data_IF_174038489193
#
_entry.id   IF_174038489193
#
_cell.length_a   1.000
_cell.length_b   1.000
_cell.length_c   1.000
_cell.angle_alpha   90.00
_cell.angle_beta   90.00
_cell.angle_gamma   90.00
#
_symmetry.space_group_name_H-M   'P 1'
#
loop_
_entity.id
_entity.type
_entity.pdbx_description
1 polymer ?
#
# COMPACT_ATOMS: atom_id res chain seq x y z
N UNK A 1 -17.59 -15.75 12.21
CA UNK A 1 -16.40 -15.55 12.18
C UNK A 1 -16.20 -13.77 12.39
N UNK A 2 -15.14 -13.50 13.28
CA UNK A 2 -14.54 -12.38 13.69
C UNK A 2 -13.78 -11.80 12.06
N UNK A 3 -13.68 -10.49 12.19
CA UNK A 3 -12.87 -10.00 10.85
C UNK A 3 -11.48 -9.46 11.59
N UNK A 4 -10.53 -9.47 11.68
CA UNK A 4 -9.22 -9.19 12.84
C UNK A 4 -8.46 -8.36 12.10
N UNK A 5 -8.11 -8.40 10.76
CA UNK A 5 -8.03 -7.50 9.88
C UNK A 5 -8.11 -6.74 8.71
N UNK A 6 -8.22 -6.35 8.07
CA UNK A 6 -8.96 -5.42 6.80
C UNK A 6 -8.27 -4.16 5.87
N UNK A 7 -8.56 -4.37 4.59
CA UNK A 7 -7.53 -3.68 3.44
C UNK A 7 -9.03 -3.18 2.40
N UNK A 8 -8.91 -1.75 2.18
CA UNK A 8 -9.27 -1.41 1.00
C UNK A 8 -8.05 -1.17 0.18
N UNK A 9 -8.14 -2.00 -0.71
CA UNK A 9 -6.84 -1.72 -2.07
C UNK A 9 -7.82 -1.72 -3.94
N UNK A 10 -7.19 -0.84 -4.14
CA UNK A 10 -8.12 -0.48 -5.65
C UNK A 10 -6.74 -0.66 -6.46
N UNK A 11 -6.85 -1.17 -7.68
CA UNK A 11 -5.82 -1.46 -8.90
C UNK A 11 -6.24 -0.58 -9.49
N UNK A 12 -5.59 -0.04 -10.69
CA UNK A 12 -5.79 1.05 -11.54
C UNK A 12 -5.31 0.84 -13.03
N UNK A 13 -5.63 0.37 -13.97
CA UNK A 13 -5.28 0.00 -15.06
C UNK A 13 -3.80 -1.15 -15.10
N UNK A 14 -3.72 -1.96 -14.04
CA UNK A 14 -2.68 -2.86 -14.16
C UNK A 14 -1.73 -2.49 -13.73
N UNK A 15 -0.77 -1.58 -13.60
CA UNK A 15 0.11 -0.85 -13.93
C UNK A 15 0.20 -0.43 -12.13
N UNK A 16 -0.40 0.13 -11.28
CA UNK A 16 -0.73 0.81 -10.07
C UNK A 16 -1.51 0.07 -9.36
N UNK A 17 -1.37 -0.20 -7.99
CA UNK A 17 -2.39 -0.13 -6.86
C UNK A 17 -2.45 0.76 -5.74
N UNK A 18 -3.50 1.64 -5.23
CA UNK A 18 -3.35 1.98 -4.11
C UNK A 18 -4.13 0.96 -2.81
N UNK A 19 -3.58 1.37 -1.63
CA UNK A 19 -4.00 0.74 -0.39
C UNK A 19 -4.69 1.91 0.80
N UNK A 20 -5.47 2.55 0.34
CA UNK A 20 -5.93 4.12 0.88
C UNK A 20 -6.10 3.87 2.31
N UNK A 21 -6.51 2.37 3.18
CA UNK A 21 -7.21 2.21 3.89
C UNK A 21 -6.77 0.93 4.62
N UNK A 22 -6.36 0.69 5.97
CA UNK A 22 -6.02 -0.76 6.73
C UNK A 22 -7.02 -0.54 7.90
N UNK A 23 -7.28 -1.34 8.76
CA UNK A 23 -7.43 -1.22 9.96
C UNK A 23 -7.06 -2.84 10.89
N UNK A 24 -6.54 -3.19 12.01
CA UNK A 24 -6.51 -4.14 12.56
C UNK A 24 -7.50 -3.76 13.57
N UNK A 25 -8.08 -5.05 14.53
CA UNK A 25 -8.70 -5.06 15.96
C UNK A 25 -8.00 -4.49 16.50
N UNK A 26 -8.40 -3.32 17.74
CA UNK A 26 -7.34 -2.49 18.64
C UNK A 26 -6.71 -3.86 19.28
N UNK A 27 -7.51 -4.89 20.35
CA UNK A 27 -7.22 -5.84 21.33
C UNK A 27 -6.13 -6.89 20.53
N UNK A 28 -6.25 -6.41 19.26
CA UNK A 28 -4.87 -7.27 18.34
C UNK A 28 -4.19 -6.96 17.67
N UNK A 29 -3.95 -6.01 17.92
CA UNK A 29 -2.76 -5.12 17.54
C UNK A 29 -1.25 -5.98 18.15
N UNK A 30 -0.42 -5.52 16.93
CA UNK A 30 1.11 -5.90 17.43
C UNK A 30 1.03 -7.28 17.55
N UNK A 31 0.00 -8.06 17.17
CA UNK A 31 -0.07 -9.73 16.89
C UNK A 31 0.73 -9.95 15.69
N UNK A 32 0.92 -9.19 14.16
CA UNK A 32 1.28 -9.46 13.44
C UNK A 32 0.15 -9.81 12.09
N UNK A 33 -0.89 -9.99 12.75
CA UNK A 33 -2.52 -9.94 11.59
C UNK A 33 -2.23 -8.78 10.38
N UNK A 34 -1.80 -7.70 10.46
CA UNK A 34 -1.76 -6.81 9.57
C UNK A 34 -0.63 -7.59 8.47
N UNK A 35 0.57 -7.87 8.87
CA UNK A 35 1.52 -8.48 8.39
C UNK A 35 1.35 -9.63 7.41
N UNK A 36 0.66 -10.52 7.98
CA UNK A 36 -0.14 -11.47 7.21
C UNK A 36 -1.04 -11.59 5.84
N UNK A 37 -1.72 -10.07 6.34
CA UNK A 37 -3.04 -9.47 5.12
C UNK A 37 -2.28 -9.30 4.20
N UNK A 38 -1.29 -7.95 4.54
CA UNK A 38 -0.13 -7.20 3.45
C UNK A 38 0.50 -8.09 2.62
N UNK A 39 0.98 -9.53 3.67
CA UNK A 39 1.91 -10.51 2.52
C UNK A 39 0.99 -10.91 0.88
N UNK A 40 -0.01 -11.24 1.86
CA UNK A 40 -1.36 -11.86 0.65
C UNK A 40 -1.19 -10.32 -0.57
N UNK A 41 -1.73 -9.33 0.15
CA UNK A 41 -1.68 -8.38 -0.95
C UNK A 41 -0.83 -7.96 -1.40
N UNK A 42 1.01 -8.41 -1.05
CA UNK A 42 1.94 -8.17 -2.08
C UNK A 42 2.15 -9.77 -3.44
N UNK A 43 1.53 -10.86 -2.84
CA UNK A 43 1.70 -11.84 -3.67
C UNK A 43 0.68 -11.77 -4.77
N UNK A 44 -0.53 -10.98 -4.07
CA UNK A 44 -1.78 -10.86 -5.05
C UNK A 44 -0.98 -9.82 -6.37
N UNK A 45 -0.91 -8.86 -5.92
CA UNK A 45 0.20 -7.71 -6.82
C UNK A 45 1.08 -8.07 -7.82
N UNK A 46 2.04 -8.80 -7.20
CA UNK A 46 2.97 -9.40 -8.08
C UNK A 46 1.83 -10.23 -9.14
N UNK A 47 1.10 -11.42 -8.98
CA UNK A 47 0.11 -11.86 -9.69
C UNK A 47 -0.79 -11.05 -10.54
N UNK A 48 -1.16 -10.42 -10.55
CA UNK A 48 -1.46 -9.02 -11.29
C UNK A 48 -0.57 -8.46 -12.42
N UNK A 49 0.91 -8.15 -11.98
CA UNK A 49 1.80 -7.87 -12.41
C UNK A 49 1.57 -5.89 -12.53
N UNK A 50 1.12 -6.07 -11.04
CA UNK A 50 1.27 -4.78 -10.83
C UNK A 50 2.81 -4.09 -10.87
N UNK A 51 3.27 -2.78 -11.01
CA UNK A 51 4.47 -1.94 -10.80
C UNK A 51 4.83 -1.19 -9.87
N UNK A 52 3.72 -0.60 -9.85
CA UNK A 52 3.70 0.62 -8.28
C UNK A 52 2.62 0.21 -7.55
N UNK A 53 2.82 0.16 -5.89
CA UNK A 53 2.55 0.37 -4.85
C UNK A 53 2.12 1.57 -4.27
N UNK A 54 0.86 2.12 -3.97
CA UNK A 54 0.87 2.92 -3.61
C UNK A 54 0.16 3.74 -2.07
N UNK A 55 0.16 4.37 -1.13
CA UNK A 55 -0.71 4.65 0.52
C UNK A 55 -0.78 5.79 0.61
N UNK A 56 -1.65 6.45 1.08
CA UNK A 56 -1.51 7.38 1.91
C UNK A 56 -1.15 7.43 3.08
N UNK A 57 0.19 7.86 4.13
CA UNK A 57 0.38 7.40 5.35
C UNK A 57 0.34 8.43 6.34
N UNK A 58 -0.55 8.52 7.08
CA UNK A 58 -0.31 9.39 8.53
C UNK A 58 0.90 9.41 8.67
N UNK A 59 1.15 10.65 9.27
CA UNK A 59 2.63 11.21 9.84
C UNK A 59 3.31 9.94 10.92
N UNK A 60 2.52 9.45 12.05
CA UNK A 60 2.52 8.50 13.11
C UNK A 60 2.83 7.59 12.36
N UNK A 61 2.77 6.62 11.56
CA UNK A 61 2.97 5.79 10.53
C UNK A 61 3.78 5.65 9.70
N UNK A 62 4.75 6.63 8.91
CA UNK A 62 5.14 6.81 7.87
C UNK A 62 6.21 5.91 8.01
N UNK A 63 7.09 5.95 9.11
CA UNK A 63 8.42 5.37 9.82
C UNK A 63 8.19 3.63 9.67
N UNK A 64 6.99 3.10 9.96
CA UNK A 64 6.97 1.79 9.72
C UNK A 64 6.37 1.42 8.18
N UNK A 65 5.51 2.53 7.80
CA UNK A 65 5.63 2.14 5.94
C UNK A 65 6.86 1.84 5.16
N UNK A 66 7.55 2.87 5.96
CA UNK A 66 9.41 3.34 4.75
C UNK A 66 10.32 1.75 5.62
N UNK A 67 10.37 1.76 7.09
CA UNK A 67 11.35 0.55 7.79
C UNK A 67 10.88 -0.66 8.03
N UNK A 68 9.99 -0.60 7.76
CA UNK A 68 9.08 -2.44 8.15
C UNK A 68 8.54 -2.85 6.69
N UNK A 69 8.00 -2.06 5.89
CA UNK A 69 6.95 -2.50 4.40
C UNK A 69 8.04 -2.30 3.52
N UNK A 70 9.39 -1.24 3.58
CA UNK A 70 10.30 -0.97 2.59
C UNK A 70 9.51 0.35 1.23
N UNK A 71 8.22 0.69 2.13
CA UNK A 71 7.90 1.96 1.12
C UNK A 71 8.95 3.26 0.68
N UNK A 72 8.87 4.09 0.32
CA UNK A 72 9.96 5.26 0.14
C UNK A 72 8.96 6.88 -0.11
N UNK A 73 9.43 7.91 -0.07
CA UNK A 73 8.63 9.09 -0.59
C UNK A 73 8.57 8.85 -2.05
N UNK A 74 7.53 9.39 -2.57
CA UNK A 74 7.82 9.73 -4.10
C UNK A 74 7.92 10.76 -4.24
N UNK A 75 8.94 11.67 -5.31
CA UNK A 75 8.59 12.82 -5.92
C UNK A 75 7.62 13.04 -6.43
N UNK A 76 7.47 14.35 -6.36
CA UNK A 76 5.80 14.73 -6.58
C UNK A 76 5.36 15.10 -8.32
N UNK A 77 6.95 15.03 -8.51
CA UNK A 77 6.90 15.05 -10.21
C UNK A 77 7.19 14.10 -10.68
N UNK A 78 7.28 12.81 -9.94
CA UNK A 78 7.02 11.73 -10.37
C UNK A 78 6.07 10.68 -10.66
N UNK A 79 4.60 11.15 -9.64
CA UNK A 79 3.69 10.66 -9.50
C UNK A 79 2.89 10.76 -9.82
N UNK A 80 2.52 11.89 -10.96
CA UNK A 80 1.87 12.28 -12.15
C UNK A 80 2.14 11.09 -13.05
N UNK A 81 3.16 11.10 -13.65
CA UNK A 81 3.99 9.76 -14.34
C UNK A 81 3.50 8.61 -14.40
N UNK A 82 3.56 8.12 -13.18
CA UNK A 82 2.90 6.41 -12.19
C UNK A 82 1.38 6.26 -12.65
N UNK A 83 0.92 7.65 -11.88
CA UNK A 83 -0.90 7.45 -12.30
C UNK A 83 -1.23 7.87 -13.31
N UNK A 84 -0.41 7.73 -14.59
CA UNK A 84 -1.18 8.18 -16.06
C UNK A 84 -2.62 8.62 -15.98
N UNK A 85 -2.79 9.80 -15.20
CA UNK A 85 -4.36 10.10 -16.17
C UNK A 85 -5.40 9.44 -14.26
N UNK A 86 -4.49 8.24 -14.02
CA UNK A 86 -5.10 8.35 -12.28
C UNK A 86 -5.22 8.91 -11.18
N UNK A 87 -5.78 8.73 -10.54
CA UNK A 87 -5.69 9.79 -8.72
C UNK A 87 -6.55 8.95 -7.72
N UNK A 88 -5.04 9.07 -6.92
CA UNK A 88 -5.27 8.36 -5.41
C UNK A 88 -6.34 9.36 -4.61
N UNK A 89 -6.55 8.03 -3.61
CA UNK A 89 -7.46 8.56 -2.80
C UNK A 89 -6.73 9.97 -1.72
N UNK A 90 -7.11 10.88 -1.18
CA UNK A 90 -6.82 11.99 -0.62
C UNK A 90 -6.69 11.92 0.81
N UNK A 91 -5.86 11.94 1.69
CA UNK A 91 -6.48 11.85 3.26
C UNK A 91 -5.81 13.03 3.50
N UNK A 92 -5.89 14.27 3.92
CA UNK A 92 -5.52 15.41 4.45
C UNK A 92 -4.61 15.36 5.37
N UNK A 93 -3.39 15.67 5.97
CA UNK A 93 -2.48 15.69 6.92
C UNK A 93 -1.26 14.18 6.36
N UNK A 94 -1.94 13.38 5.20
CA UNK A 94 -1.16 12.42 5.10
C UNK A 94 0.16 12.47 3.90
N UNK A 95 1.22 12.26 3.76
CA UNK A 95 2.22 11.75 2.95
C UNK A 95 1.38 10.16 1.94
N UNK A 96 2.19 10.32 0.73
CA UNK A 96 2.27 9.63 -0.84
C UNK A 96 3.50 8.83 -0.44
N UNK A 97 3.19 7.65 -0.40
CA UNK A 97 4.43 6.47 0.12
C UNK A 97 4.31 5.70 -1.44
N UNK A 98 5.94 5.05 -2.00
CA UNK A 98 5.35 4.35 -3.06
C UNK A 98 6.52 3.04 -2.41
N UNK A 99 5.82 2.15 -3.68
CA UNK A 99 7.63 1.10 -3.66
C UNK A 99 7.23 0.30 -4.82
N UNK A 100 8.12 -0.04 -5.60
CA UNK A 100 8.18 -1.04 -6.43
C UNK A 100 7.55 -2.12 -5.88
N UNK A 101 6.67 -2.84 -7.00
CA UNK A 101 6.07 -4.47 -6.56
C UNK A 101 7.25 -5.00 -7.61
N UNK A 102 7.63 -6.20 -6.87
CA UNK A 102 8.77 -7.71 -7.58
C UNK A 102 8.31 -7.92 -9.22
N UNK A 103 9.14 -8.10 -9.92
CA UNK A 103 8.67 -9.03 -11.50
C UNK A 103 8.29 -9.97 -10.54
N UNK A 104 7.10 -10.90 -11.06
CA UNK A 104 7.38 -12.38 -10.83
C UNK A 104 8.22 -13.02 -10.96
N UNK A 105 8.83 -14.19 -10.63
CA UNK A 105 10.45 -15.06 -10.44
C UNK A 105 9.16 -15.70 -12.33
N UNK A 106 10.12 -16.18 -12.87
CA UNK A 106 9.78 -16.56 -14.78
C UNK A 106 10.12 -18.15 -14.37
#
# INVERSE_FOLDING_TARGET
SNVVSAALLRVMGGDVAELPLVATSMDLQGLGYFQVLFSCIERLLVSLKVKHFMLPAAHEAEAIWMKKFGFSKIPQDQMEAYLNGGHLTVFHGTLNLYKAVPLPES
#
